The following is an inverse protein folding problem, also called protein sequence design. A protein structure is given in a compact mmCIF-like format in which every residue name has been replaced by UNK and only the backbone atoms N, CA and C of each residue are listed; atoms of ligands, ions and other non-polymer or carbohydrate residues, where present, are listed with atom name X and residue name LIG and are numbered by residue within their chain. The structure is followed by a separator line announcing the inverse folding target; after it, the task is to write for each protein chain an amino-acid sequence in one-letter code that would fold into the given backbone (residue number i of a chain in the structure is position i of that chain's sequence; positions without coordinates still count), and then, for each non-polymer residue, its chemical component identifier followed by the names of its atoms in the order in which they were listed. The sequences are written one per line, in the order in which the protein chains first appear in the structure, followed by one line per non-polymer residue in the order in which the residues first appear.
data_IF_562457114315
#
_entry.id   IF_562457114315
#
_cell.length_a   1.000
_cell.length_b   1.000
_cell.length_c   1.000
_cell.angle_alpha   90.00
_cell.angle_beta   90.00
_cell.angle_gamma   90.00
#
_symmetry.space_group_name_H-M   'P 1'
#
loop_
_entity.id
_entity.type
_entity.pdbx_description
1 polymer ?
#
# COMPACT_ATOMS: atom_id res chain seq x y z
N UNK A 1 15.95 11.12 16.01
CA UNK A 1 15.55 10.42 14.58
C UNK A 1 14.50 9.24 14.74
N UNK A 2 13.56 9.24 14.91
CA UNK A 2 12.56 7.75 15.23
C UNK A 2 13.32 6.93 14.58
N UNK A 3 13.31 6.00 14.80
CA UNK A 3 13.90 4.70 14.37
C UNK A 3 12.80 3.27 13.99
N UNK A 4 13.23 3.15 12.78
CA UNK A 4 11.74 1.84 12.75
C UNK A 4 11.61 0.38 13.44
N UNK A 5 10.85 0.25 13.68
CA UNK A 5 11.18 -1.17 14.32
C UNK A 5 10.60 -2.11 13.39
N UNK A 6 11.54 -2.66 12.64
CA UNK A 6 11.18 -4.09 11.93
C UNK A 6 11.01 -5.31 12.36
N UNK A 7 10.83 -5.48 13.94
CA UNK A 7 10.55 -6.88 14.09
C UNK A 7 8.88 -7.11 14.49
N UNK A 8 8.74 -5.82 14.60
CA UNK A 8 6.80 -5.13 15.00
C UNK A 8 6.65 -5.46 13.52
N UNK A 9 6.81 -4.85 12.44
CA UNK A 9 6.00 -5.01 11.32
C UNK A 9 6.34 -6.26 10.92
N UNK A 10 7.14 -7.22 10.87
CA UNK A 10 7.72 -8.49 10.48
C UNK A 10 6.10 -9.00 11.39
N UNK A 11 5.80 -9.22 12.60
CA UNK A 11 5.22 -9.78 13.65
C UNK A 11 3.55 -9.25 12.93
N UNK A 12 3.68 -7.90 12.60
CA UNK A 12 2.41 -7.49 11.09
C UNK A 12 1.84 -8.50 10.65
N UNK A 13 2.92 -8.42 9.46
CA UNK A 13 2.65 -8.94 8.20
C UNK A 13 2.35 -11.10 8.53
N UNK A 14 3.34 -11.62 9.70
CA UNK A 14 3.00 -12.75 9.83
C UNK A 14 1.64 -12.89 10.35
N UNK A 15 0.60 -12.03 10.88
CA UNK A 15 -0.67 -12.01 11.21
C UNK A 15 -1.58 -11.98 10.31
N UNK A 16 -1.05 -11.56 8.93
CA UNK A 16 -1.76 -11.36 7.71
C UNK A 16 -1.25 -11.65 6.76
N UNK A 17 -0.97 -13.21 7.10
CA UNK A 17 -0.05 -13.89 5.87
C UNK A 17 -0.74 -13.84 4.59
N UNK A 18 -1.84 -14.55 4.40
CA UNK A 18 -3.02 -14.68 3.18
C UNK A 18 -2.79 -13.18 2.56
N UNK A 19 -2.54 -12.13 3.32
CA UNK A 19 -2.45 -11.01 1.84
C UNK A 19 -1.24 -11.23 1.18
N UNK A 20 -0.13 -11.64 1.29
CA UNK A 20 0.94 -12.38 0.50
C UNK A 20 0.56 -13.24 -0.32
N UNK A 21 -1.05 -14.26 -0.32
CA UNK A 21 -1.32 -15.34 -1.41
C UNK A 21 -2.20 -14.26 -2.12
N UNK A 22 -2.88 -13.25 -2.08
CA UNK A 22 -3.84 -12.70 -2.18
C UNK A 22 -2.78 -11.40 -3.28
N UNK A 23 -1.26 -11.14 -3.20
CA UNK A 23 -0.49 -10.51 -3.98
C UNK A 23 -0.06 -11.10 -4.76
N UNK A 24 0.12 -12.45 -4.58
CA UNK A 24 1.04 -13.70 -5.06
C UNK A 24 -0.45 -13.89 -6.66
N UNK A 25 -1.67 -13.80 -6.06
CA UNK A 25 -2.31 -14.05 -7.34
C UNK A 25 -2.59 -13.30 -8.20
N UNK A 26 -1.87 -11.60 -8.17
CA UNK A 26 -2.49 -10.48 -9.15
C UNK A 26 -1.67 -10.79 -10.01
N UNK A 27 -2.45 -10.58 -11.23
CA UNK A 27 -2.05 -11.03 -12.45
C UNK A 27 -1.23 -9.61 -13.38
N UNK A 28 -0.93 -8.90 -12.48
CA UNK A 28 -0.61 -7.55 -13.18
C UNK A 28 -1.44 -7.31 -14.61
N UNK A 29 -2.38 -7.34 -14.65
CA UNK A 29 -3.69 -7.05 -15.86
C UNK A 29 -4.02 -6.01 -15.92
N UNK A 30 -4.01 -4.74 -15.17
CA UNK A 30 -4.26 -3.11 -15.01
C UNK A 30 -5.80 -3.33 -14.93
N UNK A 31 -7.09 -4.00 -15.03
CA UNK A 31 -8.26 -3.91 -15.20
C UNK A 31 -8.58 -3.14 -13.77
N UNK A 32 -8.23 -3.13 -12.73
CA UNK A 32 -8.31 -2.35 -11.61
C UNK A 32 -8.48 -0.54 -12.01
N UNK A 33 -7.72 -0.29 -12.59
CA UNK A 33 -7.15 0.67 -12.65
C UNK A 33 -8.50 1.74 -13.60
N UNK A 34 -9.36 1.61 -14.28
CA UNK A 34 -10.76 1.95 -14.14
C UNK A 34 -11.87 2.20 -13.10
N UNK A 35 -11.38 1.47 -11.81
CA UNK A 35 -12.53 1.41 -10.75
C UNK A 35 -12.16 2.51 -10.28
N UNK A 36 -10.51 2.65 -10.06
CA UNK A 36 -9.53 3.84 -9.17
C UNK A 36 -10.69 5.64 -9.51
N UNK A 37 -11.50 5.80 -8.71
CA UNK A 37 -11.34 7.43 -8.74
C UNK A 37 -9.86 8.65 -8.84
N UNK A 38 -8.55 7.95 -8.37
CA UNK A 38 -7.49 8.88 -8.27
C UNK A 38 -7.01 8.66 -9.62
N UNK A 39 -6.74 7.58 -10.12
CA UNK A 39 -6.48 7.25 -11.61
C UNK A 39 -7.50 7.85 -12.53
N UNK A 40 -8.94 7.65 -12.50
CA UNK A 40 -9.83 8.21 -13.76
C UNK A 40 -9.51 9.55 -13.52
N UNK A 41 -9.40 10.77 -12.65
CA UNK A 41 -9.00 11.98 -12.56
C UNK A 41 -7.82 12.36 -12.99
N UNK A 42 -6.51 11.79 -12.83
CA UNK A 42 -5.06 12.12 -12.86
C UNK A 42 -4.85 11.50 -14.26
N UNK A 43 -4.85 10.46 -14.74
CA UNK A 43 -4.32 9.53 -15.65
C UNK A 43 -3.12 8.95 -15.15
N UNK A 44 -2.77 9.12 -14.00
CA UNK A 44 -1.38 8.36 -12.74
C UNK A 44 -1.13 7.37 -12.89
N UNK A 45 -0.24 6.27 -13.76
CA UNK A 45 0.14 5.31 -13.48
C UNK A 45 0.03 5.07 -11.70
N UNK A 46 0.75 6.15 -10.91
CA UNK A 46 0.87 5.40 -9.15
C UNK A 46 -0.03 5.36 -9.00
N UNK A 47 -1.61 5.65 -9.42
CA UNK A 47 -3.04 5.80 -8.49
C UNK A 47 -3.21 4.68 -8.56
N UNK A 48 -3.15 3.71 -9.84
CA UNK A 48 -3.38 2.33 -9.85
C UNK A 48 -3.53 1.85 -8.86
N UNK A 49 -4.83 0.84 -8.42
CA UNK A 49 -4.84 0.16 -7.27
C UNK A 49 -3.85 -1.16 -7.08
N UNK A 50 -3.13 -1.74 -8.24
CA UNK A 50 -2.74 -2.90 -8.80
C UNK A 50 -1.45 -2.45 -7.89
N UNK A 51 -0.71 -0.94 -8.42
CA UNK A 51 0.53 -0.45 -8.62
C UNK A 51 0.56 0.08 -7.24
N UNK A 52 -0.24 0.60 -6.82
CA UNK A 52 -0.52 1.00 -5.17
C UNK A 52 0.30 -0.23 -3.89
N UNK A 53 -0.84 -1.48 -4.12
CA UNK A 53 -0.18 -2.54 -3.27
C UNK A 53 0.46 -2.92 -3.59
N UNK A 54 1.04 -3.53 -5.00
CA UNK A 54 2.96 -3.72 -5.10
C UNK A 54 3.80 -3.00 -4.53
N UNK A 55 3.66 -1.53 -4.43
CA UNK A 55 5.04 -0.69 -4.11
C UNK A 55 4.66 -0.34 -2.82
N UNK A 56 3.84 -0.94 -2.04
CA UNK A 56 3.26 -0.69 -0.62
C UNK A 56 3.42 -1.82 0.15
N UNK A 57 2.69 -2.51 0.67
CA UNK A 57 2.59 -3.96 1.41
C UNK A 57 3.17 -5.05 0.64
N UNK A 58 3.13 -5.11 -0.60
CA UNK A 58 3.78 -5.95 -1.71
C UNK A 58 5.25 -6.36 -1.39
N UNK A 59 5.84 -4.39 -1.86
CA UNK A 59 7.54 -4.65 -0.89
C UNK A 59 7.50 -5.08 0.60
N UNK A 60 6.56 -4.45 1.50
CA UNK A 60 6.73 -5.21 2.92
C UNK A 60 6.97 -6.45 3.04
N UNK A 61 5.99 -7.30 2.26
CA UNK A 61 6.41 -8.88 2.30
C UNK A 61 7.43 -9.28 1.32
N UNK A 62 8.15 -8.47 0.82
CA UNK A 62 8.94 -8.85 -0.58
C UNK A 62 10.50 -9.26 0.59
N UNK A 63 10.37 -7.67 1.40
CA UNK A 63 11.68 -7.43 2.09
C UNK A 63 11.34 -8.35 3.43
N UNK A 64 10.40 -8.94 3.74
CA UNK A 64 10.08 -9.40 5.00
C UNK A 64 9.90 -8.26 6.02
N UNK A 65 9.64 -6.93 5.69
CA UNK A 65 9.57 -6.20 7.10
C UNK A 65 10.67 -5.25 6.86
N UNK A 66 11.74 -5.79 6.34
CA UNK A 66 13.12 -4.97 6.60
C UNK A 66 13.33 -3.67 5.83
N UNK A 67 12.51 -2.49 6.05
CA UNK A 67 12.25 -1.59 5.38
C UNK A 67 12.89 -0.31 6.09
N UNK A 68 13.22 0.95 5.91
CA UNK A 68 13.71 2.26 6.12
C UNK A 68 12.88 3.19 6.38
N UNK A 69 12.92 3.83 7.16
CA UNK A 69 11.72 5.30 7.52
C UNK A 69 11.50 6.12 6.29
N UNK A 70 12.50 5.77 5.06
CA UNK A 70 12.08 6.91 3.90
C UNK A 70 11.42 6.01 3.03
N UNK A 71 11.62 4.92 3.13
CA UNK A 71 10.47 3.66 2.34
C UNK A 71 9.05 4.07 2.86
N UNK A 72 8.80 4.08 4.34
CA UNK A 72 7.47 4.08 4.55
C UNK A 72 6.89 5.64 4.53
N UNK A 73 7.98 6.48 4.80
CA UNK A 73 7.43 7.72 4.04
C UNK A 73 7.20 7.80 2.52
N UNK A 74 7.97 7.02 1.94
CA UNK A 74 7.48 6.90 0.00
C UNK A 74 6.14 6.19 -0.04
N UNK A 75 6.22 5.10 0.73
CA UNK A 75 4.85 4.39 0.88
C UNK A 75 3.58 5.29 1.31
N UNK A 76 3.59 6.16 2.28
CA UNK A 76 2.67 6.92 2.56
C UNK A 76 2.05 7.91 1.79
N UNK A 77 3.02 8.39 0.87
CA UNK A 77 2.77 9.51 -0.42
C UNK A 77 1.53 8.36 -1.24
N UNK A 78 1.79 7.16 -1.40
CA UNK A 78 0.91 6.36 -2.20
C UNK A 78 -0.42 5.86 -1.43
N UNK A 79 -0.28 5.66 -0.48
CA UNK A 79 -1.29 5.34 1.30
C UNK A 79 -2.39 6.31 1.48
N UNK A 80 -1.96 7.45 1.16
CA UNK A 80 -3.00 9.08 1.85
C UNK A 80 -2.51 9.55 0.45
N UNK A 81 -1.84 9.96 0.15
CA UNK A 81 -1.66 10.69 -1.26
C UNK A 81 -2.35 10.64 -2.93
N UNK A 82 -2.38 9.20 -2.73
CA UNK A 82 -3.32 8.94 -3.85
C UNK A 82 -4.36 7.70 -3.60
N UNK A 83 -4.43 7.56 -2.73
CA UNK A 83 -5.69 6.54 -1.89
C UNK A 83 -6.95 7.32 -0.63
N UNK A 84 -8.20 7.28 -0.79
CA UNK A 84 -9.18 7.51 0.17
C UNK A 84 -9.86 6.50 1.07
N UNK A 85 -9.13 5.23 0.44
CA UNK A 85 -9.71 4.53 1.22
C UNK A 85 -11.33 3.85 0.73
N UNK A 86 -12.12 4.52 -0.64
CA UNK A 86 -13.44 4.88 -0.52
C UNK A 86 -13.93 3.27 -0.91
N UNK A 87 -13.14 2.26 -1.08
CA UNK A 87 -13.30 0.84 -1.68
C UNK A 87 -14.10 0.56 -2.51
N UNK A 88 -14.48 1.93 -3.17
CA UNK A 88 -14.70 1.86 -4.56
C UNK A 88 -14.01 0.73 -6.09
N UNK A 89 -12.42 0.54 -5.76
CA UNK A 89 -11.29 -0.25 -6.33
C UNK A 89 -12.19 -1.97 -6.71
N UNK A 90 -12.13 -2.61 -7.70
CA UNK A 90 -12.42 -4.04 -8.13
C UNK A 90 -11.60 -4.78 -8.37
N UNK A 91 -11.32 -5.67 -8.06
CA UNK A 91 -10.55 -6.67 -8.90
C UNK A 91 -10.94 -7.80 -9.50
N UNK A 92 -10.83 -8.27 -10.79
CA UNK A 92 -11.74 -9.27 -11.21
C UNK A 92 -10.58 -10.90 -10.85
N UNK A 93 -9.86 -10.32 -10.41
CA UNK A 93 -9.24 -12.30 -9.31
C UNK A 93 -9.45 -12.06 -7.95
N UNK A 94 -10.66 -10.89 -7.50
CA UNK A 94 -11.17 -11.34 -5.86
C UNK A 94 -10.57 -10.85 -5.29
N UNK A 95 -9.03 -10.28 -5.43
CA UNK A 95 -8.27 -9.13 -4.41
C UNK A 95 -8.87 -8.08 -3.71
N UNK A 96 -9.28 -8.13 -2.82
CA UNK A 96 -9.57 -6.77 -1.94
C UNK A 96 -8.07 -6.33 -1.44
N UNK A 97 -8.24 -5.28 -2.74
CA UNK A 97 -7.18 -3.89 -3.12
C UNK A 97 -7.35 -3.15 -1.81
N UNK A 98 -8.52 -2.85 -1.31
CA UNK A 98 -8.88 -1.63 -0.33
C UNK A 98 -8.54 -2.21 1.02
N UNK A 99 -8.78 -4.02 1.75
CA UNK A 99 -8.24 -4.00 2.70
C UNK A 99 -6.39 -4.42 2.68
N UNK A 100 -5.65 -4.75 1.30
CA UNK A 100 -4.48 -4.64 2.02
C UNK A 100 -3.69 -3.28 1.96
N UNK A 101 -4.49 -1.97 1.03
CA UNK A 101 -3.99 -0.53 1.42
C UNK A 101 -4.27 -0.17 2.66
N UNK A 102 -5.47 -0.79 3.35
CA UNK A 102 -6.00 0.17 4.99
C UNK A 102 -4.45 -0.88 5.99
N UNK A 103 -4.42 -1.84 5.47
CA UNK A 103 -3.75 -2.90 6.27
C UNK A 103 -1.71 -2.20 6.15
N UNK A 104 -1.26 -1.51 4.97
CA UNK A 104 -0.04 -0.37 4.39
C UNK A 104 -0.31 0.66 5.65
N UNK A 105 -1.74 1.75 5.38
CA UNK A 105 -1.52 2.39 6.75
C UNK A 105 -1.26 2.11 7.94
N UNK A 106 -2.09 1.09 8.41
CA UNK A 106 -2.04 0.29 10.26
C UNK A 106 -0.74 0.21 10.08
N UNK A 107 0.29 -0.59 9.28
CA UNK A 107 1.94 -0.62 9.34
C UNK A 107 2.56 0.54 9.40
N UNK A 108 2.48 2.14 8.51
CA UNK A 108 3.00 3.02 9.00
C UNK A 108 2.22 3.57 10.13
N UNK A 109 1.22 3.22 10.35
CA UNK A 109 0.75 4.26 11.86
C UNK A 109 1.46 3.36 13.12
N UNK A 110 1.70 1.76 13.39
CA UNK A 110 2.10 1.38 13.88
C UNK A 110 3.97 1.93 13.94
N UNK A 111 4.79 2.50 13.16
CA UNK A 111 5.65 3.31 13.40
C UNK A 111 5.90 4.60 13.35
N UNK A 112 4.77 5.35 13.75
CA UNK A 112 4.29 6.85 13.72
C UNK A 112 4.60 7.49 11.95
N UNK A 113 4.18 7.13 11.53
CA UNK A 113 4.44 7.69 9.91
C UNK A 113 2.54 7.75 9.86
N UNK A 114 2.23 8.81 9.40
CA UNK A 114 0.96 8.85 8.91
C UNK A 114 0.77 10.05 7.44
N UNK A 115 -0.35 10.53 7.24
CA UNK A 115 -0.44 11.15 5.94
C UNK A 115 0.23 12.72 6.05
N UNK A 116 0.61 12.95 7.31
CA UNK A 116 0.80 14.44 7.69
C UNK A 116 2.47 14.61 6.67
N UNK A 117 2.93 13.59 7.22
CA UNK A 117 4.31 13.40 6.18
C UNK A 117 4.69 13.73 4.64
N UNK A 118 3.16 13.25 3.89
CA UNK A 118 2.68 13.82 2.71
C UNK A 118 2.68 15.11 1.88
N UNK A 119 2.99 16.18 2.71
CA UNK A 119 2.66 17.43 2.54
C UNK A 119 4.11 18.25 1.04
N UNK A 120 5.06 17.57 1.14
CA UNK A 120 6.41 17.86 0.38
C UNK A 120 6.53 17.63 -1.02
N UNK A 121 5.47 17.48 -1.94
CA UNK A 121 5.62 17.41 -3.35
C UNK A 121 4.75 18.07 -4.27
N UNK A 122 5.46 19.36 -4.26
CA UNK A 122 4.81 20.44 -4.66
C UNK A 122 6.72 20.84 -5.67
#
# INVERSE_FOLDING_TARGET
MNTIDNDEIKIMLDRKRYMREMLGACASCGLCAASCFFYKNTGDRKSVPSYKVRNTVGKLFSTGGRVSRKELENMAGLLWGKCALCRQCYCSMGIDLSAILAFGRAICRSQNIDGGACRDDE
#
